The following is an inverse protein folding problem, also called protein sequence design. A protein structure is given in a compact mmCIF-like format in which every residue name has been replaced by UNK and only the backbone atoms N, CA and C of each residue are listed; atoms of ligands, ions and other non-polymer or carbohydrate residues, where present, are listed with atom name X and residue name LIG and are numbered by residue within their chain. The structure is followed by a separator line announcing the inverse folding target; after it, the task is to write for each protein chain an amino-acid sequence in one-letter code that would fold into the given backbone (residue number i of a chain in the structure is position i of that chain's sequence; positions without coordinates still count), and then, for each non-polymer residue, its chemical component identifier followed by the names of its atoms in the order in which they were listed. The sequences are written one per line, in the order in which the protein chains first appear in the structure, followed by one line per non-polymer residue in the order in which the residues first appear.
data_IF_090245351256
#
_entry.id   IF_090245351256
#
_cell.length_a   1.000
_cell.length_b   1.000
_cell.length_c   1.000
_cell.angle_alpha   90.00
_cell.angle_beta   90.00
_cell.angle_gamma   90.00
#
_symmetry.space_group_name_H-M   'P 1'
#
loop_
_entity.id
_entity.type
_entity.pdbx_description
1 polymer ?
#
# COMPACT_ATOMS: atom_id res chain seq x y z
N UNK A 1 8.09 -28.89 -16.56
CA UNK A 1 7.28 -28.32 -16.68
C UNK A 1 7.20 -27.74 -15.45
N UNK A 2 6.79 -26.26 -15.26
CA UNK A 2 6.75 -25.76 -13.63
C UNK A 2 5.52 -25.52 -13.66
N UNK A 3 4.94 -26.02 -12.46
CA UNK A 3 3.68 -26.33 -12.00
C UNK A 3 3.17 -24.60 -11.22
N UNK A 4 2.28 -24.43 -12.23
CA UNK A 4 2.09 -22.84 -12.32
C UNK A 4 0.85 -23.01 -10.96
N UNK A 5 1.22 -22.26 -9.66
CA UNK A 5 0.12 -22.45 -8.74
C UNK A 5 -0.22 -20.98 -8.56
N UNK A 6 -1.80 -21.10 -8.86
CA UNK A 6 -2.66 -19.70 -8.41
C UNK A 6 -2.74 -19.19 -7.33
N UNK A 7 -2.69 -18.23 -7.21
CA UNK A 7 -2.58 -17.49 -5.63
C UNK A 7 -3.87 -17.87 -4.89
N UNK A 8 -3.94 -18.12 -3.91
CA UNK A 8 -5.25 -18.33 -3.20
C UNK A 8 -5.72 -17.24 -3.32
N UNK A 9 -6.79 -16.59 -4.19
CA UNK A 9 -7.30 -15.78 -4.01
C UNK A 9 -8.75 -15.83 -3.52
N UNK A 10 -9.76 -15.01 -3.06
CA UNK A 10 -10.89 -15.16 -2.21
C UNK A 10 -11.59 -14.24 -2.08
N UNK A 11 -12.97 -14.37 -2.47
CA UNK A 11 -13.79 -13.63 -3.38
C UNK A 11 -14.08 -12.13 -1.97
N UNK A 12 -14.63 -11.01 -1.95
CA UNK A 12 -14.65 -10.27 -1.40
C UNK A 12 -15.38 -10.51 0.17
N UNK A 13 -16.28 -10.97 -0.38
CA UNK A 13 -17.56 -11.49 1.07
C UNK A 13 -16.69 -12.73 2.14
N UNK A 14 -15.23 -12.91 1.52
CA UNK A 14 -14.97 -13.69 2.29
C UNK A 14 -13.24 -13.76 2.78
N UNK A 15 -13.10 -11.71 2.47
CA UNK A 15 -11.94 -11.50 3.41
C UNK A 15 -11.69 -11.21 4.49
N UNK A 16 -13.08 -11.12 5.50
CA UNK A 16 -12.84 -11.16 6.68
C UNK A 16 -12.69 -11.76 7.92
N UNK A 17 -13.36 -13.11 7.22
CA UNK A 17 -13.14 -14.43 7.64
C UNK A 17 -12.01 -14.62 7.52
N UNK A 18 -11.52 -14.58 6.67
CA UNK A 18 -9.81 -15.20 5.90
C UNK A 18 -8.79 -14.72 6.49
N UNK A 19 -8.71 -13.17 6.90
CA UNK A 19 -7.73 -12.66 7.26
C UNK A 19 -7.98 -12.30 9.20
N UNK A 20 -9.25 -12.61 9.66
CA UNK A 20 -9.23 -13.40 11.32
C UNK A 20 -8.63 -14.43 11.61
N UNK A 21 -9.08 -15.75 9.99
CA UNK A 21 -8.32 -16.98 10.54
C UNK A 21 -6.29 -16.80 10.08
N UNK A 22 -5.98 -16.68 9.03
CA UNK A 22 -4.57 -16.24 8.89
C UNK A 22 -3.71 -15.20 8.72
N UNK A 23 -4.14 -14.00 9.21
CA UNK A 23 -3.67 -12.99 9.21
C UNK A 23 -3.59 -11.88 7.70
N UNK A 24 -3.82 -12.64 6.67
CA UNK A 24 -4.12 -11.82 5.13
C UNK A 24 -5.02 -12.57 4.33
N UNK A 25 -5.72 -12.07 3.81
CA UNK A 25 -6.36 -12.45 2.05
C UNK A 25 -5.69 -11.47 1.46
N UNK A 26 -5.81 -12.88 0.18
CA UNK A 26 -6.41 -12.28 -1.49
C UNK A 26 -6.94 -11.69 -2.19
N UNK A 27 -7.18 -10.84 -3.03
CA UNK A 27 -8.17 -10.49 -3.94
C UNK A 27 -7.60 -10.88 -5.25
N UNK A 28 -8.33 -11.24 -6.12
CA UNK A 28 -7.60 -10.88 -7.31
C UNK A 28 -8.11 -9.24 -7.99
N UNK A 29 -7.32 -9.22 -9.41
CA UNK A 29 -8.15 -7.60 -9.89
C UNK A 29 -9.35 -7.37 -10.29
N UNK A 30 -9.61 -8.19 -10.71
CA UNK A 30 -11.20 -8.22 -10.83
C UNK A 30 -12.16 -8.17 -9.28
N UNK A 31 -11.97 -8.89 -8.73
CA UNK A 31 -12.92 -8.92 -6.88
C UNK A 31 -12.62 -7.32 -6.78
N UNK A 32 -11.47 -6.83 -6.88
CA UNK A 32 -10.96 -5.12 -6.50
C UNK A 32 -11.73 -4.33 -7.02
N UNK A 33 -11.92 -4.34 -8.33
CA UNK A 33 -12.43 -3.44 -9.25
C UNK A 33 -13.87 -4.11 -9.13
N UNK A 34 -14.68 -5.07 -8.63
CA UNK A 34 -15.94 -5.43 -8.32
C UNK A 34 -16.42 -4.23 -6.87
N UNK A 35 -15.38 -4.87 -6.13
CA UNK A 35 -15.29 -4.27 -5.00
C UNK A 35 -15.48 -2.28 -4.59
N UNK A 36 -14.80 -2.31 -5.39
CA UNK A 36 -14.42 -0.30 -5.84
C UNK A 36 -15.50 -0.16 -6.45
N UNK A 37 -16.30 -0.85 -6.94
CA UNK A 37 -17.17 -0.21 -8.46
C UNK A 37 -16.86 0.80 -9.02
N UNK A 38 -15.51 -0.16 -9.88
CA UNK A 38 -14.39 1.11 -10.51
C UNK A 38 -14.34 -0.20 -11.55
N UNK A 39 -14.34 0.76 -13.04
CA UNK A 39 -13.35 -0.30 -13.98
C UNK A 39 -11.82 -0.52 -14.13
N UNK A 40 -12.08 -0.90 -14.89
CA UNK A 40 -10.10 -1.03 -15.26
C UNK A 40 -9.33 0.19 -15.68
N UNK A 41 -10.32 1.14 -16.02
CA UNK A 41 -9.08 2.39 -16.99
C UNK A 41 -9.30 3.31 -15.63
N UNK A 42 -10.00 3.39 -14.73
CA UNK A 42 -10.11 4.45 -13.04
C UNK A 42 -8.70 3.57 -12.70
N UNK A 43 -8.62 2.67 -12.47
CA UNK A 43 -7.25 2.29 -11.74
C UNK A 43 -6.12 2.53 -12.83
N UNK A 44 -6.33 2.09 -14.00
CA UNK A 44 -5.43 2.45 -14.63
C UNK A 44 -4.67 3.67 -14.91
N UNK A 45 -5.14 4.47 -14.51
CA UNK A 45 -5.27 6.18 -14.90
C UNK A 45 -4.36 6.93 -13.09
N UNK A 46 -3.87 6.21 -11.82
CA UNK A 46 -3.32 5.77 -11.20
C UNK A 46 -1.74 4.97 -11.54
N UNK A 47 -1.47 4.21 -12.59
CA UNK A 47 -0.36 3.72 -13.07
C UNK A 47 0.60 5.18 -13.22
N UNK A 48 0.83 6.27 -14.15
CA UNK A 48 1.57 7.29 -14.46
C UNK A 48 2.21 7.70 -12.93
N UNK A 49 1.28 7.57 -12.02
CA UNK A 49 1.75 8.10 -10.95
C UNK A 49 3.11 7.59 -10.30
N UNK A 50 3.72 6.17 -10.81
CA UNK A 50 5.00 5.59 -10.70
C UNK A 50 6.03 6.10 -10.86
N UNK A 51 5.77 6.81 -12.18
CA UNK A 51 6.66 7.42 -12.93
C UNK A 51 7.41 8.31 -12.74
N UNK A 52 6.98 8.93 -11.79
CA UNK A 52 6.97 10.17 -10.79
C UNK A 52 7.42 10.25 -9.21
N UNK A 53 7.91 9.08 -9.18
CA UNK A 53 8.05 8.91 -7.86
C UNK A 53 9.43 9.24 -7.60
N UNK A 54 10.30 10.08 -6.54
CA UNK A 54 11.18 10.68 -5.84
C UNK A 54 12.02 9.38 -5.01
N UNK A 55 13.31 9.51 -5.40
CA UNK A 55 14.08 8.54 -4.29
C UNK A 55 14.25 8.84 -3.29
N UNK A 56 13.77 7.56 -2.49
CA UNK A 56 13.68 7.48 -0.84
C UNK A 56 15.14 8.16 -0.31
N UNK A 57 15.60 8.85 0.12
CA UNK A 57 16.99 9.53 1.01
C UNK A 57 16.77 8.80 2.30
N UNK A 58 15.81 8.05 2.93
CA UNK A 58 16.16 7.42 4.53
C UNK A 58 17.03 6.38 4.06
N UNK A 59 17.50 5.47 2.95
CA UNK A 59 17.86 4.22 3.06
C UNK A 59 19.33 3.91 3.27
N UNK A 60 19.65 3.81 4.43
CA UNK A 60 20.46 3.24 5.18
C UNK A 60 21.93 2.05 4.77
N UNK A 61 21.11 1.86 3.56
CA UNK A 61 22.15 0.75 2.40
C UNK A 61 22.69 1.15 1.61
N UNK A 62 22.51 2.56 1.32
CA UNK A 62 23.53 3.27 0.23
C UNK A 62 22.57 2.68 -1.00
N UNK A 63 21.41 1.92 -1.05
CA UNK A 63 20.55 1.38 -1.97
C UNK A 63 19.96 2.75 -2.79
N UNK A 64 19.77 3.04 -3.90
CA UNK A 64 18.89 3.51 -4.64
C UNK A 64 17.58 3.76 -5.78
N UNK A 65 17.12 2.25 -4.75
CA UNK A 65 16.27 1.40 -5.59
C UNK A 65 14.64 1.85 -5.15
N UNK A 66 14.17 2.44 -4.19
CA UNK A 66 13.35 2.76 -3.39
C UNK A 66 12.83 4.20 -3.85
N UNK A 67 11.89 4.21 -4.32
CA UNK A 67 10.91 5.53 -5.04
C UNK A 67 9.89 6.03 -4.08
N UNK A 68 9.13 6.37 -3.44
CA UNK A 68 8.13 6.53 -3.06
C UNK A 68 7.65 8.11 -2.72
N UNK A 69 6.40 8.39 -2.45
CA UNK A 69 5.62 9.49 -1.97
C UNK A 69 5.06 8.86 -0.79
N UNK A 70 4.43 10.20 0.16
CA UNK A 70 3.29 9.79 1.17
C UNK A 70 2.52 10.73 1.87
N UNK A 71 1.24 10.64 1.55
CA UNK A 71 0.12 11.31 2.07
C UNK A 71 -0.44 10.61 3.13
N UNK A 72 -1.46 11.48 4.00
CA UNK A 72 -2.07 11.14 5.19
C UNK A 72 -3.94 11.96 5.05
N UNK A 73 -4.41 10.64 5.46
CA UNK A 73 -6.21 11.24 5.53
C UNK A 73 -6.65 10.35 6.92
N UNK A 74 -7.77 11.03 7.13
CA UNK A 74 -8.82 10.77 7.97
C UNK A 74 -9.78 10.02 7.37
N UNK A 75 -10.20 8.77 7.62
CA UNK A 75 -11.64 7.92 7.25
C UNK A 75 -12.47 7.96 8.23
N UNK A 76 -13.44 8.54 8.27
CA UNK A 76 -14.80 8.55 9.08
C UNK A 76 -15.79 8.28 8.08
N UNK A 77 -16.49 6.73 8.48
CA UNK A 77 -17.75 6.63 7.78
C UNK A 77 -17.14 6.65 5.91
N UNK A 78 -17.33 7.52 5.19
CA UNK A 78 -17.81 7.42 3.92
C UNK A 78 -16.85 9.12 3.45
N UNK A 79 -16.57 9.67 4.89
CA UNK A 79 -15.57 11.15 4.81
C UNK A 79 -14.32 10.43 4.67
N UNK A 80 -13.69 11.21 3.52
CA UNK A 80 -11.99 10.99 3.65
C UNK A 80 -11.08 12.09 3.27
N UNK A 81 -10.85 13.02 4.52
CA UNK A 81 -10.00 14.37 4.47
C UNK A 81 -8.72 13.86 5.08
N UNK A 82 -7.74 14.78 3.40
CA UNK A 82 -6.28 14.77 3.35
C UNK A 82 -6.02 15.76 4.55
N UNK A 83 -5.23 15.01 5.36
CA UNK A 83 -4.56 16.05 6.41
C UNK A 83 -3.84 16.22 6.12
N UNK A 84 -2.71 17.87 6.92
CA UNK A 84 -1.61 18.35 6.66
C UNK A 84 -0.52 17.46 6.47
N UNK A 85 0.69 17.30 5.39
CA UNK A 85 1.74 16.49 5.55
C UNK A 85 2.33 16.56 6.47
N UNK A 86 2.80 15.30 6.64
CA UNK A 86 3.65 14.75 8.07
C UNK A 86 4.92 13.96 8.15
N UNK A 87 5.39 14.15 8.62
CA UNK A 87 6.88 13.14 8.88
C UNK A 87 5.72 11.45 9.12
N UNK A 88 7.04 10.39 8.26
CA UNK A 88 6.20 8.98 8.09
C UNK A 88 7.26 8.46 9.97
N UNK A 89 6.56 8.48 11.00
CA UNK A 89 7.17 8.00 12.04
C UNK A 89 7.70 6.29 12.48
N UNK A 90 8.73 5.17 12.06
CA UNK A 90 8.14 4.35 12.82
C UNK A 90 9.36 3.93 13.79
N UNK A 91 8.74 3.56 15.14
CA UNK A 91 9.39 2.87 16.11
C UNK A 91 10.79 1.91 15.75
N UNK A 92 11.56 1.83 16.97
CA UNK A 92 12.75 0.86 16.54
C UNK A 92 12.28 -0.58 16.74
N UNK A 93 10.98 -1.04 17.54
CA UNK A 93 10.29 -1.71 18.07
C UNK A 93 9.90 -2.82 17.33
N UNK A 94 9.45 -1.74 15.93
CA UNK A 94 8.19 -2.39 14.77
C UNK A 94 9.53 -1.95 13.15
N UNK A 95 10.54 -1.29 13.49
CA UNK A 95 11.86 -1.61 12.54
C UNK A 95 12.83 -1.65 13.05
N UNK A 96 13.32 -2.70 13.19
CA UNK A 96 15.02 -2.43 13.85
C UNK A 96 15.87 -1.85 13.59
N UNK A 97 15.49 -2.11 11.75
CA UNK A 97 16.83 -1.58 10.87
C UNK A 97 16.59 0.22 10.66
N UNK A 98 15.82 0.60 11.07
CA UNK A 98 15.47 1.49 10.04
C UNK A 98 14.69 2.88 11.41
N UNK A 99 13.96 2.29 12.55
CA UNK A 99 13.01 3.40 13.03
C UNK A 99 13.71 3.89 13.95
N UNK A 100 13.31 4.55 15.27
CA UNK A 100 13.33 5.50 15.97
C UNK A 100 13.94 7.36 14.90
N UNK A 101 13.31 7.34 13.85
CA UNK A 101 13.50 8.53 12.96
C UNK A 101 12.15 8.77 12.22
N UNK A 102 12.47 10.18 12.39
CA UNK A 102 11.22 11.08 11.52
C UNK A 102 11.49 11.37 10.05
N UNK A 103 10.73 10.69 9.51
CA UNK A 103 11.16 10.78 7.63
C UNK A 103 9.57 11.64 6.84
N UNK A 104 10.49 12.53 6.42
CA UNK A 104 9.74 13.64 5.40
C UNK A 104 9.64 12.88 4.35
N UNK A 105 9.21 12.43 3.59
CA UNK A 105 8.94 12.03 2.39
C UNK A 105 7.82 12.96 1.67
N UNK A 106 8.16 13.16 0.43
CA UNK A 106 7.92 14.08 -0.73
C UNK A 106 5.97 13.81 -0.43
N UNK A 107 5.24 14.40 -1.02
CA UNK A 107 3.47 14.55 -0.95
C UNK A 107 3.02 13.61 -2.24
#
# INVERSE_FOLDING_TARGET
MSAHFLPPCVPPSRVDETLSRQGFALMDARSVQNWLAVGPQDLAALQPSWDDLPSDEYLKDGGRYRRRRHSCFIVDGEDVQQVPHRRHWQPLEYNALHGGMERWFEP
#
